data_IF_523749189253
#
_entry.id   IF_523749189253
#
_cell.length_a   1.000
_cell.length_b   1.000
_cell.length_c   1.000
_cell.angle_alpha   90.00
_cell.angle_beta   90.00
_cell.angle_gamma   90.00
#
_symmetry.space_group_name_H-M   'P 1'
#
loop_
_entity.id
_entity.type
_entity.pdbx_description
1 polymer ?
#
# COMPACT_ATOMS: atom_id res chain seq x y z
N UNK A 1 43.70 48.13 7.80
CA UNK A 1 42.28 47.57 8.32
C UNK A 1 41.44 47.19 7.06
N UNK A 2 40.32 47.16 7.26
CA UNK A 2 39.00 46.92 6.51
C UNK A 2 38.90 45.69 5.49
N UNK A 3 38.73 44.86 5.46
CA UNK A 3 38.12 43.71 4.39
C UNK A 3 36.67 44.20 4.93
N UNK A 4 35.88 43.91 3.94
CA UNK A 4 34.67 43.94 3.80
C UNK A 4 34.12 42.65 3.59
N UNK A 5 33.57 41.93 4.64
CA UNK A 5 32.26 40.65 4.36
C UNK A 5 31.91 41.03 3.06
N UNK A 6 30.95 40.20 2.40
CA UNK A 6 30.43 40.20 1.92
C UNK A 6 29.81 38.57 0.89
N UNK A 7 29.88 37.44 1.41
CA UNK A 7 29.36 36.08 0.77
C UNK A 7 29.09 35.28 2.14
N UNK A 8 28.24 35.20 2.59
CA UNK A 8 27.36 34.46 3.27
C UNK A 8 26.05 35.06 3.36
N UNK A 9 25.47 34.34 2.75
CA UNK A 9 23.97 34.26 2.39
C UNK A 9 23.03 33.92 1.29
N UNK A 10 23.54 33.54 0.67
CA UNK A 10 22.69 33.42 -0.74
C UNK A 10 22.74 32.00 -1.06
N UNK A 11 24.09 31.54 -0.76
CA UNK A 11 24.13 29.67 -0.76
C UNK A 11 23.79 29.10 0.07
N UNK A 12 23.29 29.46 1.78
CA UNK A 12 22.36 29.01 2.50
C UNK A 12 20.91 28.36 2.53
N UNK A 13 20.36 29.80 1.21
CA UNK A 13 19.16 29.32 1.49
C UNK A 13 18.77 28.22 0.29
N UNK A 14 19.50 28.23 -0.89
CA UNK A 14 19.51 27.38 -2.03
C UNK A 14 19.51 25.91 -1.55
N UNK A 15 20.25 25.65 -0.47
CA UNK A 15 20.98 24.38 -0.21
C UNK A 15 19.43 23.89 1.04
N UNK A 16 18.89 24.54 1.37
CA UNK A 16 17.71 24.12 2.56
C UNK A 16 16.88 23.80 1.59
N UNK A 17 16.15 24.59 0.62
CA UNK A 17 15.21 24.48 -0.50
C UNK A 17 15.22 22.85 -1.20
N UNK A 18 16.42 22.88 -1.38
CA UNK A 18 16.65 21.48 -2.33
C UNK A 18 15.95 20.22 -1.47
N UNK A 19 16.61 20.43 0.11
CA UNK A 19 16.60 19.65 1.14
C UNK A 19 14.86 19.69 1.43
N UNK A 20 14.31 20.61 1.43
CA UNK A 20 12.87 21.10 1.75
C UNK A 20 12.03 19.90 0.59
N UNK A 21 12.55 20.19 -0.60
CA UNK A 21 11.84 19.83 -2.13
C UNK A 21 11.91 17.47 -1.71
N UNK A 22 12.87 17.56 -1.24
CA UNK A 22 13.37 16.01 -1.28
C UNK A 22 12.46 16.02 -0.09
N UNK A 23 12.59 16.39 1.22
CA UNK A 23 11.46 15.73 2.11
C UNK A 23 10.37 15.95 1.53
N UNK A 24 9.87 16.62 0.77
CA UNK A 24 8.37 16.71 0.42
C UNK A 24 8.38 15.47 -0.37
N UNK A 25 9.06 15.06 -1.16
CA UNK A 25 8.89 13.57 -2.33
C UNK A 25 8.77 12.81 -1.33
N UNK A 26 9.65 12.30 -0.79
CA UNK A 26 9.55 11.17 0.72
C UNK A 26 8.35 10.83 1.38
N UNK A 27 7.62 12.39 1.64
CA UNK A 27 6.08 12.34 2.18
C UNK A 27 5.18 12.49 1.31
N UNK A 28 5.03 12.70 0.14
CA UNK A 28 4.52 11.87 -1.21
C UNK A 28 4.48 10.48 -1.31
N UNK A 29 5.94 9.98 -1.68
CA UNK A 29 5.92 8.62 -0.99
C UNK A 29 5.20 7.78 0.18
N UNK A 30 5.16 8.48 0.55
CA UNK A 30 4.20 7.52 2.07
C UNK A 30 2.79 7.70 1.88
N UNK A 31 2.36 6.12 2.30
CA UNK A 31 1.08 6.30 2.11
C UNK A 31 -0.08 6.77 2.93
N UNK A 32 -0.93 7.66 2.11
CA UNK A 32 -1.49 8.32 3.05
C UNK A 32 -2.88 7.45 3.07
N UNK A 33 -3.37 7.33 4.30
CA UNK A 33 -4.62 6.49 4.35
C UNK A 33 -6.00 7.31 4.61
N UNK A 34 -6.33 7.52 3.43
CA UNK A 34 -8.06 8.08 3.61
C UNK A 34 -9.29 7.56 4.17
N UNK A 35 -9.22 6.36 3.41
CA UNK A 35 -10.69 5.53 4.16
C UNK A 35 -10.02 3.93 4.70
N UNK A 36 -11.43 3.73 5.38
CA UNK A 36 -11.12 3.06 6.32
C UNK A 36 -10.35 1.70 5.56
N UNK A 37 -11.18 0.88 4.32
CA UNK A 37 -10.55 0.11 3.60
C UNK A 37 -9.17 0.24 3.36
N UNK A 38 -8.65 1.07 3.19
CA UNK A 38 -6.78 1.59 2.75
C UNK A 38 -6.41 0.99 4.26
N UNK A 39 -6.73 1.57 5.50
CA UNK A 39 -6.15 0.54 6.60
C UNK A 39 -6.71 -0.35 7.07
N UNK A 40 -7.67 -0.97 6.48
CA UNK A 40 -7.88 -2.24 6.56
C UNK A 40 -6.57 -3.31 5.85
N UNK A 41 -6.42 -2.64 4.53
CA UNK A 41 -5.54 -2.97 3.75
C UNK A 41 -4.11 -2.91 3.85
N UNK A 42 -4.02 -1.80 4.42
CA UNK A 42 -2.55 -1.52 5.29
C UNK A 42 -2.12 -2.34 6.17
N UNK A 43 -3.07 -2.83 7.12
CA UNK A 43 -3.07 -3.57 8.29
C UNK A 43 -2.73 -5.37 8.16
N UNK A 44 -3.34 -5.38 7.27
CA UNK A 44 -3.11 -7.25 6.86
C UNK A 44 -1.67 -7.12 5.96
N UNK A 45 -1.65 -6.34 4.99
CA UNK A 45 -0.03 -5.92 4.61
C UNK A 45 1.35 -6.05 5.69
N UNK A 46 0.71 -5.82 6.88
CA UNK A 46 2.08 -5.36 8.05
C UNK A 46 1.84 -7.03 8.79
N UNK A 47 0.63 -7.64 9.08
CA UNK A 47 0.67 -8.61 9.48
C UNK A 47 0.80 -9.88 8.88
N UNK A 48 0.59 -10.04 7.83
CA UNK A 48 1.26 -10.70 6.51
C UNK A 48 2.94 -10.57 6.17
N UNK A 49 3.36 -9.55 7.11
CA UNK A 49 5.31 -8.82 6.25
C UNK A 49 5.20 -9.55 5.04
N UNK A 50 4.37 -8.63 4.23
CA UNK A 50 4.37 -8.55 2.65
C UNK A 50 3.66 -7.36 1.78
N UNK A 51 4.18 -6.07 2.73
CA UNK A 51 3.83 -4.80 2.31
C UNK A 51 4.49 -4.76 0.36
N UNK A 52 4.88 -4.87 -0.16
CA UNK A 52 5.01 -5.54 -1.25
C UNK A 52 3.69 -5.24 -2.13
N UNK A 53 3.19 -5.72 -1.95
CA UNK A 53 1.34 -6.13 -2.09
C UNK A 53 0.53 -5.78 -1.45
N UNK A 54 0.91 -4.25 -0.70
CA UNK A 54 -0.12 -3.22 0.07
C UNK A 54 -1.62 -3.39 -0.96
N UNK A 55 -1.05 -2.95 -2.30
CA UNK A 55 -1.85 -2.51 -3.23
C UNK A 55 -3.39 -3.46 -3.15
N UNK A 56 -2.89 -4.91 -3.43
CA UNK A 56 -3.56 -5.82 -3.42
C UNK A 56 -4.64 -5.85 -2.37
N UNK A 57 -4.11 -6.31 -1.26
CA UNK A 57 -4.92 -5.94 0.41
C UNK A 57 -6.03 -4.56 0.12
N UNK A 58 -5.17 -3.69 -0.07
CA UNK A 58 -6.36 -2.67 -0.24
C UNK A 58 -7.61 -2.82 -1.22
N UNK A 59 -7.02 -3.32 -2.54
CA UNK A 59 -8.53 -3.78 -3.06
C UNK A 59 -9.10 -4.64 -3.00
N UNK A 60 -8.73 -5.53 -1.91
CA UNK A 60 -9.42 -6.89 -1.51
C UNK A 60 -10.22 -6.04 -0.37
N UNK A 61 -9.83 -5.56 0.74
CA UNK A 61 -10.31 -4.51 1.68
C UNK A 61 -11.56 -3.55 0.85
N UNK A 62 -11.52 -3.11 -0.44
CA UNK A 62 -12.60 -2.56 -1.37
C UNK A 62 -13.64 -2.63 -1.41
N UNK A 63 -13.44 -4.38 -1.88
CA UNK A 63 -14.52 -4.83 -2.30
C UNK A 63 -15.46 -5.94 -1.48
N UNK A 64 -14.34 -6.35 -0.76
CA UNK A 64 -15.10 -7.25 0.52
C UNK A 64 -15.06 -6.83 1.87
N UNK A 65 -15.69 -7.48 2.75
CA UNK A 65 -15.56 -6.74 4.54
C UNK A 65 -14.27 -7.43 4.78
N UNK A 66 -14.47 -5.91 5.37
CA UNK A 66 -12.53 -5.80 5.87
C UNK A 66 -12.12 -6.61 7.11
N UNK A 67 -13.52 -6.61 8.10
CA UNK A 67 -13.16 -7.43 9.63
C UNK A 67 -12.89 -9.13 9.34
N UNK A 68 -13.68 -9.08 8.01
CA UNK A 68 -13.42 -11.12 7.77
C UNK A 68 -11.63 -11.40 7.40
N UNK A 69 -11.73 -10.54 6.63
CA UNK A 69 -10.18 -10.46 5.97
C UNK A 69 -9.05 -10.13 7.13
N UNK A 70 -9.26 -9.21 7.87
CA UNK A 70 -8.56 -8.98 9.71
C UNK A 70 -8.19 -10.15 10.02
N UNK A 71 -9.67 -10.93 10.08
CA UNK A 71 -9.63 -12.03 11.15
C UNK A 71 -8.89 -13.24 10.32
N UNK A 72 -8.96 -13.63 9.18
CA UNK A 72 -8.03 -14.56 8.53
C UNK A 72 -6.41 -14.39 8.52
N UNK A 73 -6.32 -12.89 8.37
CA UNK A 73 -5.05 -12.57 8.46
C UNK A 73 -4.11 -12.35 9.66
N UNK A 74 -4.92 -12.40 10.76
CA UNK A 74 -4.40 -12.44 12.23
C UNK A 74 -4.12 -13.95 12.47
N UNK A 75 -5.03 -14.86 12.06
CA UNK A 75 -5.32 -16.44 12.12
C UNK A 75 -3.63 -16.77 11.38
N UNK A 76 -3.33 -16.43 10.01
CA UNK A 76 -1.98 -16.48 9.00
C UNK A 76 -1.05 -15.83 10.06
N UNK A 77 -0.92 -14.88 10.83
CA UNK A 77 0.34 -14.44 11.61
C UNK A 77 0.40 -14.93 12.73
N UNK A 78 -0.27 -15.33 13.61
CA UNK A 78 -0.01 -16.16 14.22
C UNK A 78 1.01 -17.73 14.04
N UNK A 79 0.63 -18.04 13.06
CA UNK A 79 1.23 -19.32 12.55
C UNK A 79 2.56 -19.30 12.51
N UNK A 80 3.49 -19.84 13.16
CA UNK A 80 4.93 -20.34 13.35
C UNK A 80 5.37 -20.66 11.94
N UNK A 81 5.19 -21.79 11.76
CA UNK A 81 5.45 -22.87 10.51
C UNK A 81 4.72 -22.39 8.58
N UNK A 82 4.80 -21.01 8.81
CA UNK A 82 4.66 -19.98 7.22
C UNK A 82 5.32 -19.35 6.74
N UNK A 83 6.92 -19.35 6.05
CA UNK A 83 7.50 -18.73 5.60
C UNK A 83 6.94 -17.39 4.36
N UNK A 84 6.10 -17.88 3.55
CA UNK A 84 5.11 -16.90 2.91
C UNK A 84 3.95 -16.65 3.29
N UNK A 85 3.39 -16.01 4.51
CA UNK A 85 2.55 -15.92 4.73
C UNK A 85 1.33 -15.00 3.99
N UNK A 86 1.77 -14.27 2.84
CA UNK A 86 0.73 -13.14 2.01
C UNK A 86 0.31 -14.68 1.03
N UNK A 87 0.88 -15.67 0.60
CA UNK A 87 0.95 -16.44 -0.30
C UNK A 87 0.04 -17.29 0.12
N UNK A 88 0.26 -18.05 1.50
CA UNK A 88 -0.82 -18.97 2.07
C UNK A 88 -2.36 -18.01 2.83
N UNK A 89 -2.18 -16.58 2.97
CA UNK A 89 -3.50 -15.80 3.25
C UNK A 89 -4.39 -16.01 1.89
N UNK A 90 -3.44 -15.63 0.48
CA UNK A 90 -4.37 -16.54 -0.68
C UNK A 90 -5.10 -17.88 -0.76
N UNK A 91 -4.36 -18.53 -0.22
CA UNK A 91 -4.75 -20.03 -0.46
C UNK A 91 -5.69 -19.99 0.34
N UNK A 92 -5.76 -19.61 1.89
CA UNK A 92 -7.05 -19.78 2.58
C UNK A 92 -8.00 -19.08 2.39
N UNK A 93 -8.12 -17.79 1.70
CA UNK A 93 -9.39 -16.88 1.32
C UNK A 93 -9.92 -17.49 0.28
N UNK A 94 -8.92 -18.17 -0.71
CA UNK A 94 -9.79 -19.09 -2.01
C UNK A 94 -10.15 -20.09 -0.99
N UNK A 95 -9.86 -21.11 -0.44
CA UNK A 95 -10.32 -22.60 -0.06
C UNK A 95 -11.98 -21.84 0.86
N UNK A 96 -11.63 -20.68 1.60
CA UNK A 96 -12.81 -19.93 2.63
C UNK A 96 -14.14 -19.67 1.50
N UNK A 97 -13.58 -18.62 0.87
CA UNK A 97 -14.41 -17.78 -0.14
C UNK A 97 -14.28 -17.61 -2.05
N UNK A 98 -14.72 -18.45 -2.11
CA UNK A 98 -14.00 -18.77 -3.48
C UNK A 98 -14.51 -17.58 -4.60
N UNK A 99 -15.68 -17.27 -4.14
CA UNK A 99 -16.46 -15.88 -5.13
C UNK A 99 -15.48 -14.64 -5.02
N UNK A 100 -15.14 -14.52 -3.69
CA UNK A 100 -14.05 -13.18 -3.96
C UNK A 100 -12.63 -13.73 -4.58
N UNK A 101 -12.24 -14.08 -5.02
CA UNK A 101 -10.99 -14.49 -5.98
C UNK A 101 -12.17 -14.42 -7.62
N UNK A 102 -13.10 -15.01 -8.08
CA UNK A 102 -14.09 -15.09 -9.34
C UNK A 102 -13.82 -13.31 -10.04
N UNK A 103 -12.73 -13.38 -10.87
CA UNK A 103 -12.87 -11.97 -11.25
C UNK A 103 -13.79 -12.28 -12.31
N UNK A 104 -14.23 -11.02 -13.08
CA UNK A 104 -15.19 -10.17 -14.02
C UNK A 104 -14.49 -10.13 -15.55
N UNK A 105 -13.77 -11.79 -16.09
CA UNK A 105 -13.40 -11.55 -17.08
C UNK A 105 -14.81 -12.14 -17.95
N UNK A 106 -15.85 -12.34 -17.24
CA UNK A 106 -17.32 -12.59 -18.07
C UNK A 106 -17.85 -11.17 -18.86
N UNK A 107 -17.25 -9.91 -18.16
CA UNK A 107 -18.12 -8.39 -18.33
C UNK A 107 -16.85 -7.30 -19.56
N UNK A 108 -16.14 -8.36 -19.38
CA UNK A 108 -15.18 -7.69 -21.02
C UNK A 108 -15.63 -7.97 -22.25
N UNK A 109 -16.18 -9.55 -22.28
CA UNK A 109 -15.87 -9.99 -23.76
C UNK A 109 -17.35 -9.59 -24.56
N UNK A 110 -17.85 -9.01 -23.70
CA UNK A 110 -19.56 -8.26 -23.88
C UNK A 110 -19.62 -6.94 -24.75
N UNK A 111 -18.67 -6.04 -24.35
CA UNK A 111 -18.54 -4.64 -24.69
C UNK A 111 -17.71 -4.22 -26.01
N UNK A 112 -17.36 -5.36 -27.02
CA UNK A 112 -16.64 -5.29 -28.63
C UNK A 112 -17.43 -5.40 -29.31
N UNK A 113 -18.97 -5.28 -29.46
CA UNK A 113 -19.87 -5.90 -30.19
C UNK A 113 -20.94 -4.98 -30.76
N UNK A 114 -20.29 -3.71 -30.24
CA UNK A 114 -21.62 -2.52 -30.82
C UNK A 114 -20.42 -2.12 -31.51
N UNK A 115 -20.33 -2.02 -33.25
CA UNK A 115 -19.97 -0.85 -34.19
C UNK A 115 -20.23 -1.00 -35.40
#
# INVERSE_FOLDING_TARGET
>A
MFMPLLICGKISAMEQEKDYLQILKERAKKSRVYKSYQFVGLTISQLLNDEKHKSLYIKLAKKHSGDHLLAIAKDVAERKNIENKGGYFMKVLEKTHPYILRNSKSQITNNKKIK
#
